data_IF_996784969228
#
_entry.id   IF_996784969228
#
_cell.length_a   1.000
_cell.length_b   1.000
_cell.length_c   1.000
_cell.angle_alpha   90.00
_cell.angle_beta   90.00
_cell.angle_gamma   90.00
#
_symmetry.space_group_name_H-M   'P 1'
#
loop_
_entity.id
_entity.type
_entity.pdbx_description
1 polymer ?
#
# COMPACT_ATOMS: atom_id res chain seq x y z
N UNK A 1 -19.36 10.83 -12.40
CA UNK A 1 -18.01 11.04 -13.00
C UNK A 1 -16.73 10.40 -12.77
N UNK A 2 -15.98 9.52 -13.88
CA UNK A 2 -14.54 8.56 -13.20
C UNK A 2 -13.88 10.09 -13.83
N UNK A 3 -13.04 9.66 -12.68
CA UNK A 3 -11.78 10.56 -12.48
C UNK A 3 -10.86 10.17 -13.49
N UNK A 4 -10.28 10.81 -14.70
CA UNK A 4 -9.64 10.70 -15.47
C UNK A 4 -8.15 10.57 -14.97
N UNK A 5 -7.87 11.36 -14.22
CA UNK A 5 -6.51 11.63 -13.59
C UNK A 5 -6.63 11.60 -12.09
N UNK A 6 -6.30 11.21 -11.24
CA UNK A 6 -5.55 11.34 -10.03
C UNK A 6 -4.19 11.49 -9.60
N UNK A 7 -4.15 12.30 -8.45
CA UNK A 7 -2.87 12.40 -8.22
C UNK A 7 -2.32 10.95 -7.10
N UNK A 8 -1.10 10.42 -7.04
CA UNK A 8 -0.73 9.41 -5.85
C UNK A 8 0.17 10.29 -4.96
N UNK A 9 -0.20 9.41 -3.54
CA UNK A 9 0.27 9.73 -2.36
C UNK A 9 2.10 9.37 -2.30
N UNK A 10 3.08 9.84 -3.00
CA UNK A 10 4.02 9.29 -3.02
C UNK A 10 5.01 10.19 -2.48
N UNK A 11 5.00 11.89 -2.73
CA UNK A 11 5.67 12.59 -1.78
C UNK A 11 4.95 13.67 -0.72
N UNK A 12 5.31 14.51 0.05
CA UNK A 12 4.72 15.57 0.06
C UNK A 12 3.54 15.44 1.97
N UNK A 13 2.76 15.91 2.16
CA UNK A 13 2.10 15.81 2.83
C UNK A 13 1.19 14.88 2.43
N UNK A 14 0.84 14.44 1.52
CA UNK A 14 -0.16 13.00 1.15
C UNK A 14 0.41 11.66 1.57
N UNK A 15 1.66 11.57 1.30
CA UNK A 15 2.53 10.83 1.70
C UNK A 15 2.76 10.76 3.20
N UNK A 16 2.92 11.78 4.09
CA UNK A 16 3.38 11.70 5.31
C UNK A 16 2.09 10.96 5.86
N UNK A 17 0.96 11.68 5.90
CA UNK A 17 -0.49 11.22 6.04
C UNK A 17 -0.85 9.64 5.49
N UNK A 18 -0.59 8.88 4.43
CA UNK A 18 -0.08 7.49 4.12
C UNK A 18 0.63 6.80 4.89
N UNK A 19 1.50 7.11 5.58
CA UNK A 19 2.73 6.62 6.27
C UNK A 19 2.52 6.30 7.60
N UNK A 20 1.78 7.23 7.99
CA UNK A 20 1.09 7.51 9.63
C UNK A 20 -0.14 6.69 9.80
N UNK A 21 -1.05 7.00 8.61
CA UNK A 21 -1.79 6.10 8.76
C UNK A 21 -1.69 4.37 8.34
N UNK A 22 -1.18 3.78 7.83
CA UNK A 22 -0.29 2.61 7.45
C UNK A 22 0.25 2.52 8.59
N UNK A 23 0.86 3.32 9.08
CA UNK A 23 1.53 2.97 10.60
C UNK A 23 0.75 2.66 11.73
N UNK A 24 -0.67 3.24 11.91
CA UNK A 24 -1.29 3.11 12.80
C UNK A 24 -2.27 1.85 12.29
N UNK A 25 -3.03 1.67 11.27
CA UNK A 25 -3.56 0.17 10.78
C UNK A 25 -2.63 -1.25 10.95
N UNK A 26 -1.32 -0.84 11.20
CA UNK A 26 -0.42 -2.21 11.60
C UNK A 26 -0.46 -2.39 12.59
N UNK A 27 -0.47 -0.69 13.51
CA UNK A 27 -0.53 -0.96 14.98
C UNK A 27 -1.78 -1.66 15.57
N UNK A 28 -2.39 -1.37 14.91
CA UNK A 28 -4.31 -1.56 15.30
C UNK A 28 -4.42 -3.30 15.34
N UNK A 29 -3.51 -3.96 13.74
CA UNK A 29 -3.71 -5.69 13.96
C UNK A 29 -3.20 -6.39 14.82
N UNK A 30 -1.69 -5.65 15.39
CA UNK A 30 -0.28 -6.29 16.58
C UNK A 30 -1.28 -5.99 17.73
N UNK A 31 -1.74 -5.51 18.23
CA UNK A 31 -2.00 -4.79 19.63
C UNK A 31 -2.80 -6.04 20.06
N UNK A 32 -3.95 -6.31 19.11
CA UNK A 32 -3.90 -7.78 19.87
C UNK A 32 -3.47 -9.15 20.54
N UNK A 33 -3.00 -8.92 19.07
CA UNK A 33 -1.82 -10.42 19.54
C UNK A 33 -0.84 -10.37 20.69
N UNK A 34 -0.25 -9.42 21.14
CA UNK A 34 0.80 -8.75 22.08
C UNK A 34 0.29 -9.56 23.04
N UNK A 35 1.14 -9.84 23.96
CA UNK A 35 1.31 -10.00 25.75
C UNK A 35 0.83 -8.95 26.43
N UNK A 36 0.80 -7.79 25.88
CA UNK A 36 0.32 -6.48 26.72
C UNK A 36 -1.05 -6.14 26.45
N UNK A 37 -1.51 -5.94 27.63
CA UNK A 37 -2.95 -5.26 28.31
C UNK A 37 -3.02 -3.75 27.75
N UNK A 38 -2.92 -3.66 26.73
CA UNK A 38 -3.16 -2.32 25.93
C UNK A 38 -4.88 -2.24 26.23
N UNK A 39 -5.57 -1.04 26.24
CA UNK A 39 -7.38 -1.08 26.38
C UNK A 39 -7.22 -0.99 25.05
N UNK A 40 -8.91 -1.70 24.94
CA UNK A 40 -9.36 -2.08 23.78
C UNK A 40 -9.84 -0.66 22.97
N UNK A 41 -9.67 0.31 23.36
CA UNK A 41 -9.85 1.28 23.26
C UNK A 41 -8.84 1.46 22.07
N UNK A 42 -7.53 1.61 22.26
CA UNK A 42 -6.31 2.54 21.64
C UNK A 42 -6.43 1.65 20.17
N UNK A 43 -6.79 0.53 20.29
CA UNK A 43 -6.57 -0.75 18.98
C UNK A 43 -8.06 0.30 18.11
N UNK A 44 -9.15 0.65 18.28
CA UNK A 44 -10.22 0.81 17.95
C UNK A 44 -9.79 2.30 17.55
N UNK A 45 -9.11 3.21 18.53
CA UNK A 45 -8.75 4.63 17.79
C UNK A 45 -7.94 4.92 16.76
N UNK A 46 -6.58 3.74 16.86
CA UNK A 46 -5.60 3.72 16.09
C UNK A 46 -6.20 3.00 14.64
N UNK A 47 -7.20 2.04 14.51
CA UNK A 47 -7.66 1.47 13.32
C UNK A 47 -8.45 2.77 12.63
N UNK A 48 -9.47 3.42 13.35
CA UNK A 48 -9.85 4.63 12.55
C UNK A 48 -9.58 5.69 12.28
N UNK A 49 -8.84 5.86 13.03
CA UNK A 49 -7.64 6.70 12.58
C UNK A 49 -6.65 6.82 11.39
N UNK A 50 -6.25 5.68 11.27
CA UNK A 50 -5.71 4.98 10.43
C UNK A 50 -6.35 5.09 8.93
N UNK A 51 -7.60 4.93 9.04
CA UNK A 51 -8.56 4.96 7.80
C UNK A 51 -8.59 6.22 7.83
N UNK A 52 -9.01 7.30 8.72
CA UNK A 52 -9.06 8.65 7.88
C UNK A 52 -7.66 9.66 7.24
N UNK A 53 -6.75 8.72 7.65
CA UNK A 53 -5.37 9.38 7.61
C UNK A 53 -5.07 9.24 6.10
N UNK A 54 -5.27 7.92 5.72
CA UNK A 54 -4.70 7.03 4.09
C UNK A 54 -6.62 7.65 3.16
N UNK A 55 -7.52 7.67 4.18
CA UNK A 55 -8.60 8.56 2.87
C UNK A 55 -8.33 10.19 2.17
N UNK A 56 -8.21 10.33 3.68
CA UNK A 56 -7.00 12.02 3.43
C UNK A 56 -6.00 11.99 2.33
N UNK A 57 -5.07 10.92 2.44
CA UNK A 57 -4.08 10.66 1.77
C UNK A 57 -4.57 10.22 0.41
N UNK A 58 -5.82 10.17 -0.44
CA UNK A 58 -5.82 9.09 -1.31
C UNK A 58 -6.24 10.41 -2.48
N UNK A 59 -5.48 10.40 -3.59
CA UNK A 59 -5.89 11.30 -5.05
C UNK A 59 -7.57 11.18 -5.27
N UNK A 60 -8.15 12.32 -5.20
CA UNK A 60 -9.51 12.42 -5.86
C UNK A 60 -9.13 12.72 -7.30
N UNK A 61 -8.52 14.34 -8.00
CA UNK A 61 -8.50 14.27 -9.23
C UNK A 61 -7.35 15.30 -9.46
N UNK A 62 -6.67 15.30 -10.89
CA UNK A 62 -5.85 15.89 -10.90
C UNK A 62 -5.98 16.83 -11.90
N UNK A 63 -5.84 18.17 -12.23
CA UNK A 63 -6.39 19.08 -13.48
C UNK A 63 -5.17 20.05 -13.97
N UNK A 64 -4.81 20.46 -14.80
CA UNK A 64 -4.08 21.52 -15.34
C UNK A 64 -5.39 22.40 -16.17
N UNK A 65 -4.75 23.71 -14.97
CA UNK A 65 -5.18 25.03 -15.69
C UNK A 65 -4.55 26.02 -15.62
N UNK A 66 -4.41 27.12 -16.21
CA UNK A 66 -3.40 28.51 -15.76
C UNK A 66 -2.01 28.33 -15.59
N UNK A 67 -1.34 27.46 -16.43
CA UNK A 67 0.09 27.70 -15.96
C UNK A 67 0.18 26.72 -14.88
N UNK A 68 -0.66 25.83 -14.07
CA UNK A 68 -0.42 24.99 -12.93
C UNK A 68 -1.22 23.50 -13.41
N UNK A 69 -0.70 22.62 -12.06
CA UNK A 69 -1.11 21.62 -12.31
C UNK A 69 -1.72 21.03 -10.48
N UNK A 70 -2.59 21.45 -10.72
CA UNK A 70 -3.74 21.02 -9.14
C UNK A 70 -4.01 19.88 -9.32
N UNK A 71 -3.67 19.52 -7.69
CA UNK A 71 -3.63 18.04 -7.29
C UNK A 71 -4.32 17.77 -5.98
N UNK A 72 -5.79 17.18 -6.54
CA UNK A 72 -7.16 17.61 -5.29
C UNK A 72 -6.68 15.76 -4.20
N UNK A 73 -6.62 16.20 -3.13
CA UNK A 73 -6.87 15.34 -1.81
C UNK A 73 -7.41 14.72 -1.14
N UNK A 74 -8.17 13.52 -1.09
CA UNK A 74 -8.88 13.78 0.07
C UNK A 74 -10.18 12.41 -0.65
N UNK A 75 -10.87 11.44 0.45
CA UNK A 75 -11.52 10.72 -0.63
C UNK A 75 -13.24 10.75 0.71
N UNK A 76 -14.45 10.53 0.36
CA UNK A 76 -14.40 11.26 -0.99
C UNK A 76 -15.10 12.76 -1.23
N UNK A 77 -14.59 13.37 -0.61
CA UNK A 77 -14.60 14.73 -0.43
C UNK A 77 -13.02 15.21 -0.78
N UNK A 78 -12.86 16.30 -1.59
CA UNK A 78 -11.63 16.65 -1.78
C UNK A 78 -11.19 17.58 -0.67
N UNK A 79 -9.97 17.30 0.39
CA UNK A 79 -9.84 18.05 1.62
C UNK A 79 -9.01 18.71 1.76
N UNK A 80 -7.94 18.74 0.55
CA UNK A 80 -6.70 19.97 0.28
C UNK A 80 -6.39 19.55 -1.60
N UNK A 81 -5.41 20.93 -1.49
CA UNK A 81 -5.24 20.84 -3.02
C UNK A 81 -3.85 21.04 -3.01
N UNK A 82 -2.58 20.68 -3.87
CA UNK A 82 -1.68 20.73 -4.17
C UNK A 82 -1.31 21.39 -5.48
N UNK A 83 -0.94 22.92 -5.41
CA UNK A 83 -0.67 23.63 -6.96
C UNK A 83 0.61 23.41 -7.37
N UNK A 84 1.15 23.01 -8.24
CA UNK A 84 2.62 22.71 -8.75
C UNK A 84 2.65 23.84 -9.92
N UNK A 85 3.25 24.79 -10.16
CA UNK A 85 3.67 25.37 -10.90
C UNK A 85 5.41 25.54 -11.31
N UNK A 86 5.55 26.00 -12.52
CA UNK A 86 6.65 25.72 -12.99
C UNK A 86 7.23 24.52 -13.33
N UNK A 87 6.62 24.12 -13.71
CA UNK A 87 7.24 22.64 -14.01
C UNK A 87 7.95 22.14 -15.08
N UNK A 88 9.52 21.77 -14.53
CA UNK A 88 10.24 21.27 -15.57
C UNK A 88 10.67 19.81 -16.14
N UNK A 89 10.21 19.01 -15.75
CA UNK A 89 10.15 17.75 -16.27
C UNK A 89 8.88 16.91 -16.02
N UNK A 90 8.08 16.64 -16.97
CA UNK A 90 7.28 14.94 -17.20
C UNK A 90 7.74 14.16 -17.77
N UNK A 91 7.95 12.87 -16.54
CA UNK A 91 8.23 11.57 -16.78
C UNK A 91 6.96 10.17 -16.99
N UNK A 92 7.21 9.31 -17.79
CA UNK A 92 6.21 8.83 -17.79
C UNK A 92 6.81 7.23 -17.37
N UNK A 93 6.40 6.55 -16.21
CA UNK A 93 7.32 5.86 -15.53
C UNK A 93 7.46 4.37 -16.39
N UNK A 94 6.46 3.84 -17.13
CA UNK A 94 6.87 2.50 -17.63
C UNK A 94 8.21 3.07 -18.80
N UNK A 95 8.44 3.95 -18.91
CA UNK A 95 9.84 4.24 -19.72
C UNK A 95 11.35 4.90 -18.95
N UNK A 96 11.13 4.80 -17.66
CA UNK A 96 12.18 5.19 -16.90
C UNK A 96 12.99 3.72 -16.10
N UNK A 97 14.36 3.71 -16.68
CA UNK A 97 15.35 2.77 -16.12
C UNK A 97 15.21 1.95 -14.84
N UNK A 98 15.21 1.42 -14.36
CA UNK A 98 14.88 0.99 -12.90
C UNK A 98 15.51 1.07 -11.71
N UNK A 99 16.93 1.86 -11.89
CA UNK A 99 17.36 3.22 -10.77
C UNK A 99 16.72 4.45 -11.02
N UNK A 100 15.96 4.98 -11.41
CA UNK A 100 15.14 6.38 -11.76
C UNK A 100 13.86 5.88 -10.73
N UNK A 101 13.67 5.28 -11.03
CA UNK A 101 12.15 4.50 -10.16
C UNK A 101 12.77 4.89 -8.72
N UNK A 102 13.49 4.74 -8.12
CA UNK A 102 13.81 4.48 -6.28
C UNK A 102 14.04 5.56 -6.37
N UNK A 103 14.73 6.50 -7.08
CA UNK A 103 14.75 8.64 -6.92
C UNK A 103 13.23 8.86 -6.45
N UNK A 104 12.26 8.21 -6.81
CA UNK A 104 10.96 9.06 -6.66
C UNK A 104 10.37 8.03 -5.87
N UNK A 105 10.56 6.81 -5.18
CA UNK A 105 9.65 6.30 -4.34
C UNK A 105 10.38 5.51 -3.26
N UNK A 106 11.36 6.51 -2.80
CA UNK A 106 12.36 6.06 -1.52
C UNK A 106 11.30 6.17 -0.47
N UNK A 107 9.85 7.11 -0.46
CA UNK A 107 9.52 7.04 1.13
C UNK A 107 8.47 5.92 1.01
N UNK A 108 7.66 5.27 0.22
CA UNK A 108 6.80 4.83 -0.05
C UNK A 108 7.46 3.41 0.31
N UNK A 109 8.76 3.61 -0.46
CA UNK A 109 9.46 1.91 0.00
C UNK A 109 9.69 1.30 0.80
N UNK A 110 10.35 2.36 1.67
CA UNK A 110 11.04 2.28 3.22
C UNK A 110 9.95 2.29 4.10
N UNK A 111 8.67 2.78 3.91
CA UNK A 111 7.00 2.67 4.40
C UNK A 111 6.78 1.40 4.38
N UNK A 112 6.68 1.00 3.23
CA UNK A 112 6.25 -0.78 2.97
C UNK A 112 7.10 -1.56 3.75
N UNK A 113 8.54 -1.41 3.75
CA UNK A 113 9.63 -1.84 4.84
C UNK A 113 9.46 -2.08 6.09
N UNK A 114 8.90 -0.43 6.49
CA UNK A 114 8.91 -0.84 8.20
C UNK A 114 6.94 -1.53 8.68
N UNK A 115 6.39 -0.77 7.76
CA UNK A 115 4.93 -2.22 8.06
C UNK A 115 5.15 -3.52 8.08
N UNK A 116 6.17 -4.41 6.62
CA UNK A 116 6.22 -5.59 6.95
C UNK A 116 7.10 -6.23 7.82
N UNK A 117 8.06 -5.31 8.10
CA UNK A 117 9.33 -5.56 9.82
C UNK A 117 8.39 -5.65 11.14
N UNK A 118 7.81 -4.12 10.79
CA UNK A 118 7.08 -4.17 12.22
C UNK A 118 6.55 -5.20 12.82
N UNK A 119 5.39 -5.54 12.54
CA UNK A 119 4.71 -6.94 12.84
C UNK A 119 5.89 -7.92 13.37
N UNK A 120 6.92 -8.62 13.32
CA UNK A 120 7.30 -9.59 13.48
C UNK A 120 8.61 -9.18 14.22
N UNK A 121 8.77 -7.90 14.27
CA UNK A 121 9.87 -7.46 15.26
C UNK A 121 9.09 -7.27 16.72
N UNK A 122 7.58 -6.86 16.42
CA UNK A 122 6.92 -6.76 17.60
C UNK A 122 6.74 -8.15 18.72
N UNK A 123 6.32 -8.87 17.58
CA UNK A 123 6.13 -10.29 18.15
C UNK A 123 7.45 -11.46 18.70
N UNK A 124 8.58 -10.80 18.09
CA UNK A 124 9.97 -11.40 18.92
C UNK A 124 9.84 -10.84 20.43
N UNK A 125 9.78 -9.38 19.96
CA UNK A 125 10.05 -8.94 21.20
C UNK A 125 9.01 -8.84 22.98
N UNK A 126 7.77 -9.30 22.22
CA UNK A 126 6.73 -9.09 23.41
C UNK A 126 6.09 -10.43 23.30
N UNK A 127 6.64 -11.24 22.30
CA UNK A 127 5.90 -12.30 22.35
C UNK A 127 4.47 -12.57 22.12
N UNK A 128 4.33 -13.54 21.73
CA UNK A 128 3.13 -14.25 21.09
C UNK A 128 2.11 -14.75 22.32
N UNK A 129 1.02 -14.80 23.01
CA UNK A 129 0.32 -15.22 23.86
C UNK A 129 -0.46 -16.44 23.55
N UNK A 130 -0.53 -17.35 24.01
CA UNK A 130 -0.86 -18.90 23.37
C UNK A 130 -2.10 -18.67 22.53
N UNK A 131 -3.24 -18.39 23.72
CA UNK A 131 -4.71 -17.87 23.46
C UNK A 131 -5.17 -17.04 22.41
N UNK A 132 -3.97 -16.59 21.67
CA UNK A 132 -3.98 -15.43 20.45
C UNK A 132 -3.19 -15.97 18.73
N UNK A 133 -3.27 -16.72 19.09
CA UNK A 133 -1.91 -17.18 18.13
C UNK A 133 -2.35 -17.54 16.64
N UNK A 134 -4.24 -17.80 16.49
CA UNK A 134 -4.85 -17.87 15.77
C UNK A 134 -5.22 -16.45 15.05
N UNK A 135 -4.97 -15.19 15.36
CA UNK A 135 -4.70 -13.82 14.74
C UNK A 135 -3.55 -13.38 13.90
N UNK A 136 -2.10 -14.79 13.69
CA UNK A 136 -1.06 -14.12 13.23
C UNK A 136 -1.53 -14.43 11.73
N UNK A 137 -2.64 -14.97 11.59
CA UNK A 137 -2.79 -14.75 9.80
C UNK A 137 -2.74 -13.25 9.64
N UNK A 138 -3.84 -12.32 10.35
CA UNK A 138 -3.69 -11.11 9.75
C UNK A 138 -2.76 -10.39 9.90
N UNK A 139 -1.49 -10.34 10.69
CA UNK A 139 -0.24 -10.15 10.32
C UNK A 139 0.14 -10.47 9.14
N UNK A 140 -0.02 -11.52 8.03
CA UNK A 140 0.88 -11.80 6.96
C UNK A 140 0.16 -10.64 6.06
N UNK A 141 -0.81 -10.33 5.89
CA UNK A 141 -1.53 -9.65 4.98
C UNK A 141 -0.89 -8.29 4.94
N UNK A 142 -0.54 -7.39 5.47
CA UNK A 142 0.18 -6.45 5.12
C UNK A 142 2.15 -6.88 5.22
N UNK A 143 2.37 -8.28 4.99
CA UNK A 143 3.30 -8.37 4.91
C UNK A 143 3.47 -8.94 2.96
N UNK A 144 2.11 -9.57 3.02
CA UNK A 144 2.18 -10.16 1.37
C UNK A 144 2.10 -8.92 0.62
N UNK A 145 0.98 -7.77 0.86
CA UNK A 145 0.43 -6.74 0.34
C UNK A 145 1.83 -5.73 0.18
N UNK A 146 2.80 -5.24 1.41
CA UNK A 146 3.59 -4.14 1.01
C UNK A 146 4.76 -5.28 0.45
N UNK A 147 5.07 -6.57 0.22
CA UNK A 147 6.16 -7.65 -0.63
C UNK A 147 5.92 -7.11 -2.21
N UNK A 148 4.55 -7.54 -2.39
CA UNK A 148 3.84 -7.03 -3.68
C UNK A 148 4.23 -6.19 -4.68
N UNK A 149 3.82 -5.06 -3.83
CA UNK A 149 4.13 -3.29 -3.70
C UNK A 149 5.46 -3.20 -3.97
N UNK A 150 6.00 -3.55 -3.18
CA UNK A 150 7.69 -3.59 -3.56
C UNK A 150 8.62 -4.07 -4.46
N UNK A 151 8.01 -5.37 -4.69
CA UNK A 151 8.32 -6.03 -6.13
C UNK A 151 7.69 -5.16 -7.25
N UNK A 152 6.60 -4.37 -7.15
CA UNK A 152 6.31 -3.70 -8.42
C UNK A 152 7.07 -2.68 -8.76
N UNK A 153 7.70 -1.86 -7.27
CA UNK A 153 8.64 -0.57 -7.44
C UNK A 153 10.15 -0.78 -7.95
N UNK A 154 10.41 -1.95 -7.42
CA UNK A 154 11.50 -2.36 -7.97
C UNK A 154 11.80 -3.14 -8.99
N UNK A 155 10.86 -3.67 -9.69
CA UNK A 155 11.11 -4.48 -10.82
C UNK A 155 10.77 -4.70 -12.26
N UNK A 156 11.17 -4.11 -13.71
CA UNK A 156 10.38 -3.98 -14.71
C UNK A 156 9.17 -4.65 -14.83
N UNK A 157 8.30 -4.30 -15.54
CA UNK A 157 7.11 -5.06 -15.92
C UNK A 157 7.22 -6.58 -16.28
N UNK A 158 7.93 -6.55 -17.05
CA UNK A 158 8.76 -8.09 -17.64
C UNK A 158 9.16 -8.88 -16.45
N UNK A 159 9.43 -8.05 -15.76
CA UNK A 159 10.01 -8.78 -14.07
C UNK A 159 9.17 -8.87 -13.06
N UNK A 160 8.03 -7.84 -13.00
CA UNK A 160 6.96 -8.09 -12.18
C UNK A 160 5.87 -9.12 -12.40
N UNK A 161 5.58 -9.40 -14.39
CA UNK A 161 4.82 -10.49 -14.37
C UNK A 161 5.51 -12.07 -14.11
N UNK A 162 6.83 -12.17 -13.93
CA UNK A 162 7.48 -13.34 -14.06
C UNK A 162 7.62 -13.35 -11.97
N UNK A 163 7.86 -12.24 -11.58
CA UNK A 163 7.80 -12.53 -9.72
C UNK A 163 6.40 -12.78 -9.75
N UNK A 164 5.30 -12.26 -10.14
CA UNK A 164 4.10 -12.67 -9.60
C UNK A 164 3.54 -14.31 -10.19
N UNK A 165 3.84 -14.78 -10.95
CA UNK A 165 3.79 -15.98 -11.23
C UNK A 165 4.80 -16.93 -10.74
N UNK A 166 6.09 -16.52 -10.12
CA UNK A 166 6.50 -17.42 -9.15
C UNK A 166 6.17 -17.24 -7.82
N UNK A 167 5.85 -16.24 -7.36
CA UNK A 167 5.63 -16.09 -6.31
C UNK A 167 4.33 -15.78 -5.46
N UNK A 168 3.41 -16.02 -6.66
CA UNK A 168 2.03 -16.42 -6.24
C UNK A 168 1.90 -18.25 -5.57
N UNK A 169 2.48 -19.24 -6.35
CA UNK A 169 3.01 -20.34 -6.07
C UNK A 169 3.91 -20.62 -4.40
N UNK A 170 4.55 -19.62 -4.38
CA UNK A 170 5.37 -19.73 -3.33
C UNK A 170 4.34 -19.21 -2.06
N UNK A 171 3.84 -17.98 -2.21
CA UNK A 171 2.70 -17.49 -1.36
C UNK A 171 1.93 -18.74 -1.09
N UNK A 172 1.41 -19.07 -1.76
CA UNK A 172 0.31 -20.72 -1.66
C UNK A 172 0.73 -21.64 -0.84
N UNK A 173 2.09 -22.20 -0.93
CA UNK A 173 2.78 -23.01 -0.41
C UNK A 173 3.41 -22.65 0.99
N UNK A 174 3.92 -21.25 1.02
CA UNK A 174 4.18 -20.58 2.37
C UNK A 174 3.23 -20.74 3.53
N UNK A 175 1.38 -20.37 3.00
CA UNK A 175 0.34 -19.92 3.44
C UNK A 175 0.01 -21.24 4.32
N UNK A 176 0.05 -22.04 3.40
CA UNK A 176 0.06 -23.87 3.61
C UNK A 176 0.60 -24.02 5.05
N UNK A 177 1.55 -24.37 4.61
CA UNK A 177 2.60 -24.51 5.74
C UNK A 177 2.91 -23.50 7.33
N UNK A 178 2.66 -22.06 6.74
CA UNK A 178 2.24 -21.64 8.08
C UNK A 178 1.18 -21.53 8.58
N UNK A 179 -0.18 -21.99 8.21
CA UNK A 179 -1.42 -22.22 8.79
C UNK A 179 -1.37 -23.99 9.70
N UNK A 180 -0.46 -24.36 8.99
CA UNK A 180 0.21 -26.01 9.10
C UNK A 180 0.79 -25.45 10.77
N UNK A 181 1.79 -24.83 10.93
CA UNK A 181 2.50 -24.75 12.09
C UNK A 181 1.26 -23.79 12.95
N UNK A 182 0.56 -23.13 12.96
CA UNK A 182 -0.43 -22.26 13.81
C UNK A 182 -1.00 -22.92 14.64
N UNK A 183 -1.81 -24.06 13.67
CA UNK A 183 -2.37 -25.42 13.90
C UNK A 183 -2.03 -26.09 15.01
N UNK A 184 -0.82 -26.94 14.48
CA UNK A 184 -0.26 -26.90 15.64
C UNK A 184 0.18 -26.65 16.65
N UNK A 185 0.99 -25.58 16.78
CA UNK A 185 0.86 -24.58 18.06
C UNK A 185 0.02 -24.42 18.79
N UNK A 186 -1.23 -24.06 18.57
CA UNK A 186 -2.16 -23.92 18.97
C UNK A 186 -2.77 -25.31 19.50
N UNK A 187 -2.46 -26.28 18.93
CA UNK A 187 -2.89 -27.41 19.74
C UNK A 187 -2.13 -27.74 20.84
N UNK A 188 -0.33 -27.51 20.67
CA UNK A 188 0.23 -27.81 21.79
C UNK A 188 0.14 -27.09 22.99
N UNK A 189 -0.36 -25.50 23.01
CA UNK A 189 -0.29 -25.00 23.96
C UNK A 189 -1.93 -25.27 24.61
N UNK A 190 -3.05 -25.35 23.85
CA UNK A 190 -4.39 -25.77 24.59
C UNK A 190 -5.12 -27.06 24.92
N UNK A 191 -4.44 -27.81 23.96
CA UNK A 191 -4.83 -28.81 24.07
C UNK A 191 -5.89 -29.85 22.92
N UNK A 192 -6.55 -28.50 22.64
CA UNK A 192 -7.43 -28.84 21.21
C UNK A 192 -7.18 -28.47 20.14
N UNK A 193 -7.87 -29.17 19.04
CA UNK A 193 -7.65 -28.97 17.45
C UNK A 193 -8.35 -27.39 16.85
N UNK A 194 -8.05 -26.57 16.27
CA UNK A 194 -8.12 -25.13 15.89
C UNK A 194 -9.16 -25.61 15.22
N UNK A 195 -10.12 -26.40 14.70
CA UNK A 195 -11.01 -26.88 13.57
C UNK A 195 -12.65 -26.81 15.11
N UNK A 196 -12.13 -28.00 16.25
CA UNK A 196 -13.25 -27.56 16.98
C UNK A 196 -13.45 -26.42 17.91
N UNK A 197 -12.68 -25.36 17.69
CA UNK A 197 -13.82 -24.05 18.16
C UNK A 197 -13.71 -23.34 17.48
N UNK A 198 -15.39 -23.09 17.05
CA UNK A 198 -15.77 -21.50 16.15
C UNK A 198 -14.90 -20.28 15.88
N UNK A 199 -14.72 -20.17 16.97
CA UNK A 199 -14.18 -18.74 16.81
C UNK A 199 -12.86 -18.90 16.46
N UNK A 200 -11.67 -19.66 17.05
CA UNK A 200 -9.87 -19.54 16.51
C UNK A 200 -10.41 -20.08 14.68
N UNK A 201 -11.25 -20.90 14.55
CA UNK A 201 -11.53 -21.48 13.28
C UNK A 201 -12.09 -20.36 11.88
N UNK A 202 -13.08 -19.58 12.78
CA UNK A 202 -13.60 -18.89 11.70
C UNK A 202 -12.48 -17.22 11.79
N UNK A 203 -12.26 -17.17 12.69
CA UNK A 203 -10.71 -15.97 12.39
C UNK A 203 -9.51 -16.64 11.81
N UNK A 204 -8.85 -17.54 11.49
CA UNK A 204 -8.49 -18.10 10.67
C UNK A 204 -8.82 -18.08 9.14
N UNK A 205 -10.13 -18.84 9.13
CA UNK A 205 -10.20 -18.53 7.59
C UNK A 205 -10.89 -17.07 6.86
N UNK A 206 -11.19 -16.26 7.76
CA UNK A 206 -11.14 -14.53 7.22
C UNK A 206 -9.94 -14.58 7.21
N UNK A 207 -9.31 -14.38 7.48
CA UNK A 207 -7.65 -13.91 7.89
C UNK A 207 -7.09 -14.90 6.64
N UNK A 208 -7.07 -16.08 5.80
CA UNK A 208 -7.12 -16.58 5.06
C UNK A 208 -7.57 -15.99 3.63
N UNK A 209 -8.60 -15.90 3.82
CA UNK A 209 -9.74 -15.22 2.60
C UNK A 209 -9.36 -13.81 2.52
N UNK A 210 -9.06 -12.76 3.57
CA UNK A 210 -8.75 -11.59 3.07
C UNK A 210 -7.11 -11.44 2.77
N UNK A 211 -6.16 -12.54 2.76
CA UNK A 211 -4.99 -12.17 2.39
C UNK A 211 -4.67 -12.34 0.95
N UNK A 212 -5.92 -13.57 0.07
CA UNK A 212 -5.86 -14.23 -1.04
C UNK A 212 -6.86 -12.84 -1.66
N UNK A 213 -7.69 -12.21 -0.85
CA UNK A 213 -8.68 -10.97 -1.82
C UNK A 213 -6.71 -9.52 -2.06
N UNK A 214 -6.68 -9.66 -1.17
CA UNK A 214 -5.27 -8.66 -0.82
C UNK A 214 -4.19 -8.74 -1.56
N UNK A 215 -4.15 -10.55 -2.15
CA UNK A 215 -2.98 -10.70 -3.24
C UNK A 215 -3.55 -10.50 -4.45
N UNK A 216 -4.98 -11.07 -4.40
CA UNK A 216 -5.91 -10.81 -6.39
C UNK A 216 -5.67 -9.16 -6.58
N UNK A 217 -6.50 -8.45 -5.63
CA UNK A 217 -6.11 -6.66 -5.65
C UNK A 217 -5.20 -6.48 -6.29
N UNK A 218 -3.73 -6.50 -5.50
CA UNK A 218 -2.65 -6.21 -6.34
C UNK A 218 -2.41 -6.42 -7.60
N UNK A 219 -2.74 -8.26 -7.93
CA UNK A 219 -2.59 -8.45 -9.16
C UNK A 219 -3.44 -7.79 -10.23
N UNK A 220 -4.60 -7.68 -10.06
CA UNK A 220 -5.46 -6.89 -10.94
C UNK A 220 -5.32 -5.17 -11.01
N UNK A 221 -5.23 -4.21 -9.81
CA UNK A 221 -5.04 -3.09 -10.04
C UNK A 221 -4.05 -2.38 -10.13
N UNK A 222 -2.92 -3.20 -10.00
CA UNK A 222 -1.95 -2.49 -10.42
C UNK A 222 -0.74 -2.95 -11.59
N UNK A 223 -1.83 -3.79 -12.66
CA UNK A 223 -0.99 -4.43 -13.81
C UNK A 223 -1.30 -3.59 -15.17
N UNK A 224 -2.12 -2.21 -14.96
CA UNK A 224 -3.49 -2.20 -15.91
C UNK A 224 -3.07 -0.35 -15.63
N UNK A 225 -2.89 0.45 -15.08
CA UNK A 225 -2.27 2.23 -15.19
C UNK A 225 -1.31 2.79 -14.91
N UNK A 226 -1.06 3.21 -15.65
CA UNK A 226 0.26 4.26 -16.43
C UNK A 226 0.18 5.70 -15.34
N UNK A 227 1.49 5.08 -15.14
CA UNK A 227 1.78 7.13 -13.81
C UNK A 227 2.82 7.63 -14.43
N UNK A 228 2.38 8.87 -14.51
CA UNK A 228 3.04 10.44 -14.94
C UNK A 228 3.72 11.02 -13.92
N UNK A 229 5.08 11.60 -13.83
CA UNK A 229 5.94 11.87 -12.58
C UNK A 229 6.13 13.68 -13.35
N UNK A 230 5.67 14.15 -12.98
CA UNK A 230 6.13 15.81 -12.82
C UNK A 230 7.02 15.97 -11.91
N UNK A 231 8.01 16.83 -11.93
CA UNK A 231 8.68 17.73 -11.24
C UNK A 231 8.79 18.72 -11.14
N UNK A 232 8.97 20.23 -10.49
CA UNK A 232 8.96 21.56 -10.40
C UNK A 232 10.61 22.26 -10.44
N UNK A 233 10.76 23.41 -10.45
CA UNK A 233 11.71 24.16 -10.75
C UNK A 233 12.47 23.77 -9.60
N UNK A 234 11.70 23.47 -8.47
CA UNK A 234 12.23 23.60 -6.74
C UNK A 234 12.95 21.83 -6.65
N UNK A 235 13.19 20.39 -7.53
CA UNK A 235 13.06 19.70 -7.61
C UNK A 235 12.05 18.88 -7.01
N UNK A 236 11.03 19.16 -5.87
CA UNK A 236 9.66 18.39 -6.00
C UNK A 236 9.10 17.56 -7.00
N UNK A 237 8.76 16.24 -6.69
CA UNK A 237 8.07 16.02 -7.98
C UNK A 237 6.97 14.85 -7.33
N UNK A 238 6.25 14.89 -8.01
CA UNK A 238 4.49 14.70 -7.88
C UNK A 238 4.18 13.70 -9.01
N UNK A 239 3.49 12.61 -8.38
CA UNK A 239 2.99 11.53 -9.24
C UNK A 239 1.90 11.52 -9.24
N UNK A 240 0.77 11.22 -10.79
CA UNK A 240 -0.58 11.53 -11.17
C UNK A 240 -0.56 9.98 -12.19
N UNK A 241 -1.92 8.95 -11.08
CA UNK A 241 -2.33 7.89 -12.14
C UNK A 241 -3.21 8.50 -12.53
N UNK A 242 -2.95 7.70 -14.23
CA UNK A 242 -3.60 7.76 -15.19
C UNK A 242 -4.78 6.77 -15.56
N UNK A 243 -5.72 6.88 -16.56
CA UNK A 243 -6.85 5.73 -16.44
C UNK A 243 -6.54 5.11 -17.76
N UNK A 244 -5.54 5.24 -18.78
CA UNK A 244 -4.75 4.52 -20.05
C UNK A 244 -3.76 4.88 -20.63
N UNK A 245 -2.99 4.54 -21.32
CA UNK A 245 -1.53 4.71 -22.18
C UNK A 245 -1.99 6.41 -22.65
N UNK A 246 -3.58 6.00 -23.12
CA UNK A 246 -3.78 7.09 -24.14
C UNK A 246 -4.21 8.28 -23.18
N UNK A 247 -4.47 8.18 -21.93
CA UNK A 247 -5.26 9.25 -21.34
C UNK A 247 -3.56 9.93 -20.73
N UNK A 248 -2.63 9.48 -20.26
CA UNK A 248 -1.34 9.60 -19.82
C UNK A 248 -0.50 10.44 -21.23
N UNK A 249 -0.52 9.92 -21.82
CA UNK A 249 -0.11 10.82 -23.51
C UNK A 249 -0.69 12.21 -23.32
N UNK A 250 -1.98 12.35 -23.21
CA UNK A 250 -3.16 13.41 -24.13
C UNK A 250 -2.42 14.77 -22.31
N UNK A 251 -2.21 13.53 -20.88
CA UNK A 251 -1.70 14.46 -19.91
C UNK A 251 -0.66 15.11 -20.14
N UNK A 252 0.54 14.38 -20.46
CA UNK A 252 1.91 14.72 -20.97
C UNK A 252 1.70 15.99 -21.95
N UNK A 253 1.44 16.02 -22.81
CA UNK A 253 1.25 16.91 -24.06
C UNK A 253 0.21 17.99 -23.11
N UNK A 254 -0.96 18.07 -22.82
CA UNK A 254 -1.62 19.03 -21.94
C UNK A 254 -0.05 20.00 -21.09
N UNK A 255 0.21 19.12 -19.83
CA UNK A 255 1.34 19.97 -19.55
C UNK A 255 2.13 20.72 -19.85
N UNK A 256 3.22 19.96 -21.19
CA UNK A 256 4.39 20.52 -21.98
C UNK A 256 3.64 21.61 -22.43
N UNK A 257 2.69 21.73 -23.10
CA UNK A 257 1.71 22.78 -24.15
C UNK A 257 1.32 24.07 -22.80
N UNK A 258 0.59 23.56 -22.09
CA UNK A 258 -0.17 24.64 -20.87
C UNK A 258 0.80 25.11 -20.05
N UNK A 259 1.80 24.08 -19.34
CA UNK A 259 2.61 24.26 -18.08
C UNK A 259 3.97 24.85 -18.27
N UNK A 260 4.44 24.11 -19.27
CA UNK A 260 6.07 24.20 -19.86
C UNK A 260 5.92 25.20 -20.64
N UNK A 261 5.57 25.43 -21.23
CA UNK A 261 5.48 26.50 -22.80
C UNK A 261 6.31 25.80 -24.19
N UNK A 262 6.67 24.20 -23.59
CA UNK A 262 7.55 24.09 -24.92
C UNK A 262 6.35 23.49 -26.39
N UNK A 263 6.35 24.06 -27.36
CA UNK A 263 5.73 24.56 -28.52
C UNK A 263 6.45 23.13 -29.32
#
# INVERSE_FOLDING_TARGET
MSTKYWPLPYNGIPCILHMIGMALLVTALIIPVGRIGIPSEYNMVSFFLGIILILMSTGKRATVTNNSVILEYGYPIAIYRIVVREVVSVLDIPSLERGRLFKYFKLPVATLAIVMTYPIIYMIVKGVAPEKIYYIGFLLIPIVVCTGLLAHFLLTYSGYKQFVKRVGGLLGSLIVILSMFIASIYHSATGSFITMETRPLVIAIISELLLVIAFLAIVVLKLRRPIVVIEDSKGRYYAIGALSEECAKELINTITREVMGCS
#
